data_IF_482427099108
#
_entry.id   IF_482427099108
#
_cell.length_a   1.000
_cell.length_b   1.000
_cell.length_c   1.000
_cell.angle_alpha   90.00
_cell.angle_beta   90.00
_cell.angle_gamma   90.00
#
_symmetry.space_group_name_H-M   'P 1'
#
loop_
_entity.id
_entity.type
_entity.pdbx_description
1 polymer ?
#
# COMPACT_ATOMS: atom_id res chain seq x y z
N UNK A 1 4.32 -8.23 -15.44
CA UNK A 1 4.81 -6.70 -15.21
C UNK A 1 3.84 -5.61 -14.89
N UNK A 2 2.91 -5.30 -15.66
CA UNK A 2 1.81 -4.53 -15.87
C UNK A 2 0.73 -5.18 -15.14
N UNK A 3 0.06 -6.28 -14.75
CA UNK A 3 -0.80 -7.22 -14.35
C UNK A 3 -0.12 -6.87 -12.58
N UNK A 4 0.90 -7.31 -12.22
CA UNK A 4 1.99 -6.88 -10.88
C UNK A 4 1.54 -5.52 -10.70
N UNK A 5 1.98 -4.58 -11.44
CA UNK A 5 1.42 -3.33 -10.71
C UNK A 5 0.33 -2.58 -11.16
N UNK A 6 -0.47 -3.09 -11.75
CA UNK A 6 -2.00 -3.20 -11.40
C UNK A 6 -2.71 -3.51 -10.54
N UNK A 7 -1.99 -5.00 -10.19
CA UNK A 7 -2.74 -5.36 -8.53
C UNK A 7 -2.05 -4.80 -7.46
N UNK A 8 -0.56 -4.38 -7.55
CA UNK A 8 -0.66 -3.02 -6.32
C UNK A 8 -1.51 -2.08 -6.28
N UNK A 9 -1.51 -1.41 -7.70
CA UNK A 9 -2.33 -0.30 -7.04
C UNK A 9 -3.68 -0.85 -6.92
N UNK A 10 -4.33 -1.70 -7.43
CA UNK A 10 -5.59 -2.24 -6.64
C UNK A 10 -5.84 -2.58 -5.20
N UNK A 11 -5.16 -3.30 -4.93
CA UNK A 11 -4.86 -3.84 -3.41
C UNK A 11 -4.30 -2.72 -2.78
N UNK A 12 -3.40 -1.63 -2.89
CA UNK A 12 -3.13 -1.02 -2.10
C UNK A 12 -3.98 -0.08 -1.91
N UNK A 13 -4.73 -0.09 -2.87
CA UNK A 13 -6.18 1.60 -2.86
C UNK A 13 -7.07 0.94 -1.96
N UNK A 14 -7.09 -0.66 -2.16
CA UNK A 14 -8.13 -1.53 -1.37
C UNK A 14 -8.00 -1.25 0.60
N UNK A 15 -6.64 -1.39 0.65
CA UNK A 15 -5.59 -1.39 2.43
C UNK A 15 -6.26 0.22 2.71
N UNK A 16 -6.03 0.92 1.55
CA UNK A 16 -6.43 2.29 2.46
C UNK A 16 -7.42 2.45 2.38
N UNK A 17 -8.54 1.94 1.67
CA UNK A 17 -10.13 2.16 2.31
C UNK A 17 -10.54 1.46 3.19
N UNK A 18 -9.99 0.13 3.77
CA UNK A 18 -9.49 -0.43 4.72
C UNK A 18 -9.63 -0.16 6.46
N UNK A 19 -8.48 0.74 5.88
CA UNK A 19 -7.92 1.60 7.23
C UNK A 19 -8.66 2.87 7.07
N UNK A 20 -9.19 3.50 6.47
CA UNK A 20 -9.98 4.49 6.78
C UNK A 20 -11.55 4.10 7.35
N UNK A 21 -11.76 3.16 7.13
CA UNK A 21 -13.04 2.54 7.94
C UNK A 21 -13.13 2.02 8.78
N UNK A 22 -11.50 1.05 9.16
CA UNK A 22 -11.10 0.71 10.44
C UNK A 22 -10.74 1.70 11.53
N UNK A 23 -10.27 2.97 11.39
CA UNK A 23 -10.08 4.16 11.88
C UNK A 23 -11.62 4.92 12.04
N UNK A 24 -12.11 4.37 11.29
CA UNK A 24 -13.37 5.34 12.11
C UNK A 24 -14.51 4.37 12.77
N UNK A 25 -14.00 3.30 12.96
CA UNK A 25 -14.68 2.29 13.27
C UNK A 25 -14.17 2.54 14.79
N UNK A 26 -12.84 2.65 15.14
CA UNK A 26 -12.00 3.01 16.45
C UNK A 26 -12.43 4.02 17.29
N UNK A 27 -12.47 4.86 16.05
CA UNK A 27 -13.02 6.23 17.06
C UNK A 27 -14.38 5.94 17.61
N UNK A 28 -15.09 5.52 16.94
CA UNK A 28 -16.57 5.09 17.25
C UNK A 28 -16.51 4.26 18.77
N UNK A 29 -15.65 3.24 18.96
CA UNK A 29 -15.10 2.14 19.84
C UNK A 29 -14.86 2.86 20.86
N UNK A 30 -13.96 3.47 20.51
CA UNK A 30 -12.86 4.44 21.54
C UNK A 30 -14.04 5.35 22.28
N UNK A 31 -14.63 5.93 21.22
CA UNK A 31 -15.67 6.68 22.25
C UNK A 31 -16.91 6.28 23.32
N UNK A 32 -16.75 4.89 23.26
CA UNK A 32 -17.92 3.94 23.65
C UNK A 32 -17.01 3.30 25.19
N UNK A 33 -15.56 3.17 25.05
CA UNK A 33 -14.84 2.67 25.81
C UNK A 33 -15.34 3.67 27.04
N UNK A 34 -15.39 2.97 28.43
CA UNK A 34 -15.17 3.39 29.73
C UNK A 34 -14.21 2.59 30.85
N UNK A 35 -13.24 3.57 31.49
CA UNK A 35 -12.86 3.09 32.48
C UNK A 35 -11.22 3.31 31.95
N UNK A 36 -9.91 3.95 32.49
CA UNK A 36 -9.21 4.21 32.09
C UNK A 36 -7.92 3.42 31.55
N UNK A 37 -7.81 1.77 32.07
CA UNK A 37 -7.32 1.09 32.00
C UNK A 37 -7.92 0.50 30.22
N UNK A 38 -9.21 0.39 30.75
CA UNK A 38 -9.77 -0.29 29.44
C UNK A 38 -9.18 0.72 27.96
N UNK A 39 -9.50 2.06 28.35
CA UNK A 39 -8.93 3.31 27.50
C UNK A 39 -7.47 3.13 26.85
N UNK A 40 -6.87 2.94 28.30
CA UNK A 40 -4.93 3.14 27.45
C UNK A 40 -4.35 1.58 26.68
N UNK A 41 -5.56 0.53 27.25
CA UNK A 41 -5.08 -0.76 26.61
C UNK A 41 -5.87 -0.60 24.91
N UNK A 42 -7.05 -0.30 24.96
CA UNK A 42 -7.34 0.22 23.75
C UNK A 42 -6.21 0.92 22.44
N UNK A 43 -6.14 2.45 23.08
CA UNK A 43 -4.97 3.19 22.63
C UNK A 43 -4.24 2.50 22.18
N UNK A 44 -3.11 1.66 22.98
CA UNK A 44 -1.71 0.91 22.49
C UNK A 44 -2.09 0.11 21.79
N UNK A 45 -3.38 -0.78 21.91
CA UNK A 45 -3.62 -1.66 20.54
C UNK A 45 -4.03 -1.35 19.40
N UNK A 46 -4.88 0.01 19.19
CA UNK A 46 -5.04 0.55 18.34
C UNK A 46 -3.81 1.58 17.63
N UNK A 47 -2.94 2.01 17.83
CA UNK A 47 -1.49 2.77 17.90
C UNK A 47 -0.64 1.90 16.87
N UNK A 48 -0.70 0.38 17.45
CA UNK A 48 0.08 -0.75 16.91
C UNK A 48 -0.41 -1.01 15.77
N UNK A 49 -1.60 -1.35 15.64
CA UNK A 49 -2.35 -1.74 14.36
C UNK A 49 -2.28 -1.00 13.22
N UNK A 50 -2.22 0.66 13.39
CA UNK A 50 -2.49 1.82 12.60
C UNK A 50 -0.75 1.94 12.54
N UNK A 51 0.11 1.33 13.21
CA UNK A 51 1.28 1.86 12.65
C UNK A 51 1.74 0.64 11.84
N UNK A 52 1.66 -0.62 11.77
CA UNK A 52 1.79 -1.98 11.20
C UNK A 52 0.87 -1.90 9.62
N UNK A 53 -0.04 -1.06 9.73
CA UNK A 53 -1.04 -1.32 8.46
C UNK A 53 -0.39 0.37 7.59
N UNK A 54 0.41 1.38 8.27
CA UNK A 54 1.09 2.10 7.38
C UNK A 54 2.27 1.86 7.05
N UNK A 55 3.20 1.29 7.68
CA UNK A 55 4.18 0.61 7.39
C UNK A 55 4.12 -0.30 6.11
N UNK A 56 2.81 -1.16 6.40
CA UNK A 56 2.63 -2.41 5.20
C UNK A 56 2.42 -1.38 4.01
N UNK A 57 1.64 -0.33 3.76
CA UNK A 57 1.03 0.78 2.76
C UNK A 57 2.49 0.98 2.17
N UNK A 58 3.11 1.66 3.07
CA UNK A 58 4.38 2.62 2.55
C UNK A 58 5.45 1.13 1.74
N UNK A 59 5.31 0.26 2.08
CA UNK A 59 6.27 -0.83 2.05
C UNK A 59 6.03 -1.33 0.33
N UNK A 60 3.82 -1.35 0.22
CA UNK A 60 3.36 -1.70 -1.45
C UNK A 60 3.48 -0.87 -2.09
N UNK A 61 3.42 1.01 -2.22
CA UNK A 61 3.47 2.07 -2.49
C UNK A 61 5.34 1.96 -3.21
N UNK A 62 6.39 1.64 -2.41
CA UNK A 62 7.87 1.40 -2.83
C UNK A 62 7.88 0.19 -3.52
N UNK A 63 7.16 -0.75 -3.65
CA UNK A 63 7.05 -1.95 -4.41
C UNK A 63 6.46 -1.83 -5.56
N UNK A 64 5.43 -0.72 -6.13
CA UNK A 64 4.59 -0.83 -7.06
C UNK A 64 5.84 0.48 -7.97
N UNK A 65 6.37 1.34 -7.57
CA UNK A 65 7.09 2.92 -8.15
C UNK A 65 8.62 1.52 -8.97
N UNK A 66 9.29 0.55 -7.96
CA UNK A 66 10.33 -0.23 -8.16
C UNK A 66 9.64 -1.20 -9.43
N UNK A 67 8.39 -1.89 -9.39
CA UNK A 67 8.04 -2.44 -10.94
C UNK A 67 7.77 -1.28 -11.62
N UNK A 68 6.98 -0.18 -11.07
CA UNK A 68 7.15 0.91 -12.85
C UNK A 68 8.44 1.22 -13.04
N UNK A 69 9.38 1.26 -12.62
CA UNK A 69 10.32 1.54 -13.19
C UNK A 69 11.08 0.33 -13.40
N UNK A 70 11.08 -0.64 -13.33
CA UNK A 70 11.78 -1.87 -14.01
C UNK A 70 10.37 -2.21 -15.17
N UNK A 71 9.16 -2.27 -15.25
CA UNK A 71 8.55 -2.15 -16.27
C UNK A 71 9.13 -0.91 -17.67
N UNK A 72 9.22 0.48 -17.25
CA UNK A 72 9.89 1.04 -17.99
C UNK A 72 10.90 1.21 -18.42
N UNK A 73 11.81 0.26 -17.99
CA UNK A 73 13.32 -0.21 -18.36
C UNK A 73 13.06 -1.25 -19.07
N UNK A 74 12.49 -1.96 -19.23
CA UNK A 74 12.56 -3.27 -19.93
C UNK A 74 11.67 -2.81 -21.49
N UNK A 75 10.33 -2.28 -21.36
CA UNK A 75 10.34 -1.10 -22.32
C UNK A 75 11.28 -0.48 -23.33
N UNK A 76 11.90 0.62 -22.80
CA UNK A 76 13.18 0.89 -23.31
C UNK A 76 13.99 0.12 -23.82
N UNK A 77 14.42 -1.01 -23.55
CA UNK A 77 15.78 -2.29 -23.72
C UNK A 77 14.24 -2.43 -25.22
N UNK A 78 13.25 -3.17 -24.87
CA UNK A 78 12.61 -3.86 -26.05
C UNK A 78 12.79 -2.64 -27.22
N UNK A 79 12.31 -1.67 -27.16
CA UNK A 79 12.20 -0.22 -28.15
C UNK A 79 13.60 -0.77 -28.98
N UNK A 80 14.57 0.03 -27.88
CA UNK A 80 15.65 0.02 -28.59
C UNK A 80 16.59 -1.71 -29.30
N UNK A 81 16.16 -2.63 -28.42
CA UNK A 81 16.29 -4.28 -29.64
C UNK A 81 15.45 -4.11 -31.02
N UNK A 82 14.43 -3.26 -30.67
CA UNK A 82 13.40 -3.59 -32.16
C UNK A 82 13.89 -2.48 -33.32
N UNK A 83 14.49 -1.25 -32.96
CA UNK A 83 15.01 -0.75 -33.24
C UNK A 83 16.18 -0.78 -34.18
N UNK A 84 17.17 -1.48 -33.36
CA UNK A 84 18.84 -2.38 -34.07
C UNK A 84 18.08 -3.44 -35.25
N UNK A 85 17.15 -4.27 -34.79
CA UNK A 85 16.75 -5.00 -36.07
C UNK A 85 15.80 -4.22 -37.17
N UNK A 86 15.21 -2.75 -36.98
CA UNK A 86 14.95 -2.33 -38.28
C UNK A 86 16.31 -1.81 -39.12
N UNK A 87 16.96 -1.91 -38.77
CA UNK A 87 18.39 -0.93 -39.44
C UNK A 87 18.68 -2.00 -39.95
N UNK A 88 18.95 -3.52 -39.61
CA UNK A 88 19.48 -4.44 -40.76
C UNK A 88 18.51 -4.59 -41.91
#
# INVERSE_FOLDING_TARGET
>A
MNELFNDLQTYGGKMKGEIDELEGAASDFRANLQGDSAIASFDTAHKNVTTELTDTLDKLDKLAAQVEAALSRALEADGKVGDGFAGF
#
